data_IF_991875687064
#
_entry.id   IF_991875687064
#
_cell.length_a   1.000
_cell.length_b   1.000
_cell.length_c   1.000
_cell.angle_alpha   90.00
_cell.angle_beta   90.00
_cell.angle_gamma   90.00
#
_symmetry.space_group_name_H-M   'P 1'
#
loop_
_entity.id
_entity.type
_entity.pdbx_description
1 polymer ?
#
# COMPACT_ATOMS: atom_id res chain seq x y z
N UNK A 1 11.94 -43.18 19.45
CA UNK A 1 10.76 -41.98 20.03
C UNK A 1 10.63 -40.86 18.65
N UNK A 2 10.44 -41.28 17.42
CA UNK A 2 9.88 -40.64 16.49
C UNK A 2 8.74 -40.95 15.76
N UNK A 3 7.96 -39.72 15.58
CA UNK A 3 6.92 -40.14 14.53
C UNK A 3 6.83 -38.67 13.91
N UNK A 4 6.78 -38.48 12.77
CA UNK A 4 6.95 -37.15 11.68
C UNK A 4 5.34 -36.40 11.70
N UNK A 5 5.63 -35.10 10.97
CA UNK A 5 4.96 -34.66 10.08
C UNK A 5 3.79 -34.02 10.86
N UNK A 6 3.20 -32.83 10.37
CA UNK A 6 3.33 -31.99 8.48
C UNK A 6 2.75 -30.67 9.17
N UNK A 7 3.33 -30.06 7.99
CA UNK A 7 3.37 -28.50 7.48
C UNK A 7 1.73 -28.55 7.53
N UNK A 8 0.74 -27.63 7.52
CA UNK A 8 -0.57 -27.64 6.83
C UNK A 8 -0.86 -26.10 6.96
N UNK A 9 -1.17 -25.37 6.30
CA UNK A 9 -2.30 -24.00 6.54
C UNK A 9 -1.34 -22.74 5.57
N UNK A 10 -1.06 -23.52 4.43
CA UNK A 10 -0.73 -22.65 3.19
C UNK A 10 -2.33 -21.64 2.97
N UNK A 11 -2.60 -20.14 3.36
CA UNK A 11 -3.92 -19.63 3.22
C UNK A 11 -3.87 -19.78 1.66
N UNK A 12 -5.41 -20.41 1.69
CA UNK A 12 -6.07 -19.90 0.44
C UNK A 12 -5.82 -18.78 -0.54
N UNK A 13 -5.52 -18.61 -1.31
CA UNK A 13 -5.29 -17.30 -2.16
C UNK A 13 -6.31 -18.02 -3.63
N UNK A 14 -7.54 -17.32 -3.14
CA UNK A 14 -8.66 -17.77 -4.06
C UNK A 14 -8.07 -16.43 -4.88
N UNK A 15 -7.51 -16.93 -5.71
CA UNK A 15 -6.77 -16.41 -7.31
C UNK A 15 -8.23 -15.87 -8.03
N UNK A 16 -8.87 -15.16 -7.67
CA UNK A 16 -10.21 -14.22 -8.44
C UNK A 16 -9.08 -13.07 -9.55
N UNK A 17 -9.02 -13.66 -10.59
CA UNK A 17 -8.05 -13.07 -11.57
C UNK A 17 -8.88 -11.67 -11.82
N UNK A 18 -8.09 -10.91 -11.08
CA UNK A 18 -8.76 -8.91 -11.52
C UNK A 18 -8.60 -8.98 -12.79
N UNK A 19 -8.86 -8.27 -13.63
CA UNK A 19 -8.13 -7.66 -15.01
C UNK A 19 -7.17 -7.00 -14.96
N UNK A 20 -5.88 -7.45 -15.49
CA UNK A 20 -4.90 -6.29 -15.55
C UNK A 20 -4.94 -4.62 -15.35
N UNK A 21 -4.92 -4.04 -14.22
CA UNK A 21 -4.89 -2.55 -14.07
C UNK A 21 -4.04 -2.13 -15.00
N UNK A 22 -4.04 -0.45 -15.57
CA UNK A 22 -3.60 0.18 -16.02
C UNK A 22 -2.74 0.76 -14.77
N UNK A 23 -1.11 1.82 -15.16
CA UNK A 23 -0.40 1.81 -13.82
C UNK A 23 -0.86 3.54 -13.32
N UNK A 24 -1.83 4.00 -14.30
CA UNK A 24 -2.76 5.00 -13.36
C UNK A 24 -3.77 4.42 -12.59
N UNK A 25 -4.51 3.62 -12.80
CA UNK A 25 -5.72 2.43 -12.02
C UNK A 25 -4.97 2.23 -10.58
N UNK A 26 -3.48 1.58 -10.78
CA UNK A 26 -2.90 0.98 -9.41
C UNK A 26 -2.72 2.21 -8.61
N UNK A 27 -2.02 3.45 -9.27
CA UNK A 27 -2.03 4.42 -8.46
C UNK A 27 -2.99 5.31 -8.02
N UNK A 28 -3.93 5.16 -8.47
CA UNK A 28 -5.78 5.86 -7.67
C UNK A 28 -5.86 4.73 -6.51
N UNK A 29 -5.76 3.76 -7.07
CA UNK A 29 -6.08 2.48 -5.71
C UNK A 29 -5.38 2.58 -4.71
N UNK A 30 -4.28 2.35 -4.92
CA UNK A 30 -2.87 3.24 -4.11
C UNK A 30 -3.02 4.16 -3.22
N UNK A 31 -3.58 5.20 -4.01
CA UNK A 31 -3.91 6.80 -3.46
C UNK A 31 -4.81 6.77 -2.26
N UNK A 32 -6.28 6.16 -2.80
CA UNK A 32 -7.46 6.14 -2.35
C UNK A 32 -7.42 5.28 -0.68
N UNK A 33 -6.61 3.95 -1.04
CA UNK A 33 -6.30 3.36 0.21
C UNK A 33 -5.64 3.91 1.24
N UNK A 34 -4.14 4.72 0.85
CA UNK A 34 -3.61 5.62 1.82
C UNK A 34 -4.52 6.57 2.26
N UNK A 35 -5.11 7.49 1.65
CA UNK A 35 -5.86 8.38 1.53
C UNK A 35 -7.03 7.66 3.14
N UNK A 36 -7.74 6.89 2.50
CA UNK A 36 -8.51 6.00 4.04
C UNK A 36 -7.74 5.74 4.95
N UNK A 37 -6.48 5.54 5.12
CA UNK A 37 -5.92 5.48 6.31
C UNK A 37 -5.24 6.16 6.79
N UNK A 38 -5.17 6.92 6.11
CA UNK A 38 -4.79 8.47 7.03
C UNK A 38 -5.80 8.60 7.74
N UNK A 39 -7.36 8.92 7.12
CA UNK A 39 -8.83 9.28 7.63
C UNK A 39 -8.92 9.17 9.04
N UNK A 40 -8.56 7.41 9.07
CA UNK A 40 -8.49 6.57 10.28
C UNK A 40 -7.45 6.90 11.47
N UNK A 41 -6.34 7.83 11.16
CA UNK A 41 -5.46 7.58 11.90
C UNK A 41 -5.48 9.82 12.58
N UNK A 42 -6.38 10.29 12.11
CA UNK A 42 -6.87 11.37 12.40
C UNK A 42 -5.76 12.17 11.96
N UNK A 43 -4.66 12.26 10.94
CA UNK A 43 -3.77 12.96 10.65
C UNK A 43 -3.94 14.03 9.32
N UNK A 44 -3.84 14.91 9.54
CA UNK A 44 -4.27 16.15 8.41
C UNK A 44 -2.33 15.57 7.25
N UNK A 45 -2.92 16.01 5.73
CA UNK A 45 -1.82 15.60 4.78
C UNK A 45 -0.12 16.20 4.86
N UNK A 46 -0.53 17.61 5.34
CA UNK A 46 0.67 18.20 5.86
C UNK A 46 1.03 17.23 6.90
N UNK A 47 0.87 16.99 8.10
CA UNK A 47 1.41 15.94 8.77
C UNK A 47 1.96 14.49 8.82
N UNK A 48 1.56 14.12 7.87
CA UNK A 48 2.23 12.20 7.25
C UNK A 48 3.02 13.27 6.73
N UNK A 49 2.52 14.15 5.44
CA UNK A 49 4.41 14.34 4.44
C UNK A 49 5.19 14.68 5.63
N UNK A 50 4.72 15.77 6.69
CA UNK A 50 6.23 16.20 7.65
C UNK A 50 6.65 14.82 8.24
N UNK A 51 6.37 13.81 8.86
CA UNK A 51 6.76 12.86 9.24
C UNK A 51 7.57 11.80 8.31
N UNK A 52 6.97 11.44 6.74
CA UNK A 52 7.87 10.77 5.69
C UNK A 52 8.58 11.77 5.15
N UNK A 53 8.68 12.57 5.32
CA UNK A 53 9.99 13.98 5.02
C UNK A 53 9.39 14.12 3.62
N UNK A 54 8.05 14.70 3.12
CA UNK A 54 7.66 14.58 1.94
C UNK A 54 7.45 16.35 1.72
N UNK A 55 7.10 17.04 0.97
CA UNK A 55 6.32 17.99 0.79
C UNK A 55 5.05 17.49 0.53
N UNK A 56 3.99 18.20 1.31
CA UNK A 56 2.64 17.69 1.04
C UNK A 56 1.50 18.18 -0.04
N UNK A 57 1.98 18.48 -1.01
CA UNK A 57 1.46 18.79 -2.46
C UNK A 57 2.50 17.27 -3.20
N UNK A 58 3.28 16.39 -2.86
CA UNK A 58 3.93 15.25 -3.33
C UNK A 58 2.71 14.49 -2.84
N UNK A 59 2.87 14.39 -1.27
CA UNK A 59 2.01 13.43 -1.10
C UNK A 59 0.37 13.10 -0.97
N UNK A 60 -0.02 14.76 -0.95
CA UNK A 60 -1.33 15.08 -2.09
C UNK A 60 -1.40 15.01 -3.07
N UNK A 61 -0.87 14.41 -4.14
CA UNK A 61 -0.42 13.76 -5.39
C UNK A 61 -0.63 12.30 -5.22
N UNK A 62 -0.08 11.78 -4.27
CA UNK A 62 0.17 10.72 -3.92
C UNK A 62 -1.12 9.90 -4.00
N UNK A 63 -1.82 10.68 -2.88
CA UNK A 63 -3.56 10.28 -2.47
C UNK A 63 -4.27 10.95 -3.65
N UNK A 64 -3.79 11.29 -4.58
CA UNK A 64 -4.73 11.45 -6.01
C UNK A 64 -4.42 10.22 -7.21
N UNK A 65 -3.62 9.73 -6.95
CA UNK A 65 -3.02 8.54 -7.96
C UNK A 65 -2.11 9.48 -8.69
N UNK A 66 -1.70 10.46 -8.39
CA UNK A 66 -1.24 11.30 -9.79
C UNK A 66 0.63 11.30 -9.58
N UNK A 67 1.18 10.54 -8.45
CA UNK A 67 2.52 9.85 -8.00
C UNK A 67 2.25 8.78 -7.55
N UNK A 68 3.27 7.58 -8.00
CA UNK A 68 2.90 7.11 -7.29
C UNK A 68 4.68 7.13 -6.30
N UNK A 69 4.15 6.42 -4.95
CA UNK A 69 5.96 6.85 -4.19
C UNK A 69 6.64 5.51 -4.43
N UNK A 70 7.70 5.78 -3.89
CA UNK A 70 9.36 4.71 -4.43
C UNK A 70 8.59 3.99 -3.02
N UNK A 71 9.24 2.58 -3.30
CA UNK A 71 9.21 1.53 -2.29
C UNK A 71 9.60 2.07 -1.04
N UNK A 72 10.49 2.80 -0.75
CA UNK A 72 11.11 3.43 0.93
C UNK A 72 10.11 4.11 1.17
N UNK A 73 9.07 5.03 0.38
CA UNK A 73 8.41 6.19 0.83
C UNK A 73 7.03 5.48 1.27
N UNK A 74 6.88 3.98 0.21
CA UNK A 74 5.68 3.58 0.92
C UNK A 74 5.99 2.76 2.16
N UNK A 75 7.15 2.35 2.36
CA UNK A 75 7.18 1.35 3.56
C UNK A 75 6.72 2.28 4.37
N UNK A 76 7.79 3.53 4.90
CA UNK A 76 7.60 5.04 5.70
C UNK A 76 5.98 5.24 5.87
N UNK A 77 5.36 5.38 5.11
CA UNK A 77 3.76 5.46 4.95
C UNK A 77 2.93 4.62 5.68
N UNK A 78 3.31 3.34 5.28
CA UNK A 78 2.71 2.28 6.18
C UNK A 78 2.80 2.21 7.56
N UNK A 79 4.16 2.79 8.25
CA UNK A 79 4.35 2.80 9.35
C UNK A 79 3.47 3.83 10.33
N UNK A 80 3.73 4.89 9.49
CA UNK A 80 2.75 6.35 10.02
C UNK A 80 1.23 6.64 9.90
N UNK A 81 0.94 5.66 9.17
CA UNK A 81 -0.63 5.59 8.66
C UNK A 81 -1.08 4.08 9.77
N UNK A 82 -0.54 2.91 10.41
CA UNK A 82 -0.48 1.55 10.85
C UNK A 82 -1.37 0.91 9.66
N UNK A 83 -0.57 0.68 8.47
CA UNK A 83 -1.05 0.17 7.88
C UNK A 83 -0.72 -1.41 7.45
N UNK A 84 -0.72 -2.49 7.18
CA UNK A 84 -0.39 -3.58 6.89
C UNK A 84 0.02 -3.56 5.12
N UNK A 85 1.45 -3.32 4.44
CA UNK A 85 1.43 -3.62 3.13
C UNK A 85 0.93 -4.62 2.78
N UNK A 86 0.00 -5.94 3.72
CA UNK A 86 -0.30 -7.00 2.24
C UNK A 86 -2.11 -6.38 2.62
N UNK A 87 -2.04 -5.48 3.13
CA UNK A 87 -3.65 -4.57 2.60
C UNK A 87 -4.14 -3.84 1.65
N UNK A 88 -2.86 -2.96 1.41
CA UNK A 88 -2.63 -2.38 0.08
C UNK A 88 -2.95 -3.32 -1.12
N UNK A 89 -3.66 -2.40 -2.23
CA UNK A 89 -3.88 -2.87 -3.36
C UNK A 89 -2.84 -3.57 -3.77
N UNK A 90 -2.70 -4.41 -4.43
CA UNK A 90 -1.58 -4.92 -5.74
C UNK A 90 -0.80 -3.65 -6.46
N UNK A 91 0.27 -3.52 -6.44
CA UNK A 91 1.17 -2.55 -7.28
C UNK A 91 1.33 -3.75 -8.54
N UNK A 92 1.64 -4.59 -8.27
CA UNK A 92 2.16 -5.96 -9.21
C UNK A 92 1.85 -4.98 -10.38
N UNK A 93 3.09 -5.44 -11.52
CA UNK A 93 3.25 -4.78 -12.90
C UNK A 93 3.98 -3.65 -12.53
N UNK A 94 4.76 -3.58 -12.00
CA UNK A 94 5.94 -2.59 -12.54
C UNK A 94 7.08 -3.50 -12.91
N UNK A 95 6.73 -3.58 -14.04
CA UNK A 95 8.22 -4.41 -15.00
C UNK A 95 8.83 -3.16 -16.00
N UNK A 96 9.31 -2.69 -15.24
CA UNK A 96 10.25 -1.79 -16.52
C UNK A 96 9.63 -0.23 -16.76
#
# INVERSE_FOLDING_TARGET
MERRGTRDGVRCTSQRSLPPMSQRQRALALGAALRAAREKTGLSQEEVATRVELHPMTYGGIERGRLLPSVSTLTRLCVVLKVDPDDLPDLQDLQD
#
